data_IF_437891672950
#
_entry.id   IF_437891672950
#
_cell.length_a   1.000
_cell.length_b   1.000
_cell.length_c   1.000
_cell.angle_alpha   90.00
_cell.angle_beta   90.00
_cell.angle_gamma   90.00
#
_symmetry.space_group_name_H-M   'P 1'
#
loop_
_entity.id
_entity.type
_entity.pdbx_description
1 polymer ?
#
# COMPACT_ATOMS: atom_id res chain seq x y z
N UNK A 1 -19.09 -36.99 -76.22
CA UNK A 1 -19.12 -37.47 -74.80
C UNK A 1 -17.70 -36.49 -74.50
N UNK A 2 -17.77 -35.06 -73.81
CA UNK A 2 -16.87 -34.45 -73.52
C UNK A 2 -17.26 -33.84 -71.52
N UNK A 3 -16.34 -34.67 -70.76
CA UNK A 3 -16.35 -34.44 -69.81
C UNK A 3 -16.26 -32.80 -68.90
N UNK A 4 -16.46 -32.01 -68.91
CA UNK A 4 -15.69 -30.98 -68.07
C UNK A 4 -15.92 -30.93 -66.49
N UNK A 5 -14.72 -30.77 -66.49
CA UNK A 5 -13.94 -30.80 -64.87
C UNK A 5 -14.38 -29.44 -64.20
N UNK A 6 -15.04 -29.52 -63.23
CA UNK A 6 -15.41 -27.60 -61.93
C UNK A 6 -13.98 -28.22 -61.09
N UNK A 7 -13.28 -26.89 -60.95
CA UNK A 7 -12.71 -26.67 -60.40
C UNK A 7 -12.49 -25.71 -59.05
N UNK A 8 -12.87 -25.81 -57.79
CA UNK A 8 -13.54 -25.32 -56.67
C UNK A 8 -12.71 -24.63 -56.02
N UNK A 9 -12.04 -23.63 -55.90
CA UNK A 9 -11.32 -22.67 -55.70
C UNK A 9 -11.67 -22.42 -54.02
N UNK A 10 -10.81 -23.51 -52.48
CA UNK A 10 -11.31 -22.15 -51.40
C UNK A 10 -10.21 -21.29 -51.39
N UNK A 11 -10.95 -20.33 -50.93
CA UNK A 11 -10.19 -19.14 -50.67
C UNK A 11 -10.01 -18.91 -48.71
N UNK A 12 -9.22 -19.29 -48.70
CA UNK A 12 -8.62 -19.12 -47.24
C UNK A 12 -8.83 -17.19 -46.32
N UNK A 13 -9.66 -17.00 -46.06
CA UNK A 13 -9.83 -16.31 -45.48
C UNK A 13 -9.23 -15.79 -44.19
N UNK A 14 -7.58 -14.98 -43.81
CA UNK A 14 -7.22 -15.27 -42.86
C UNK A 14 -7.69 -13.62 -42.11
N UNK A 15 -8.48 -13.94 -40.46
CA UNK A 15 -9.22 -13.11 -40.21
C UNK A 15 -7.92 -12.78 -39.33
N UNK A 16 -7.14 -11.08 -39.45
CA UNK A 16 -6.12 -10.81 -38.69
C UNK A 16 -7.39 -10.44 -37.14
N UNK A 17 -6.66 -11.33 -36.02
CA UNK A 17 -7.10 -10.68 -34.60
C UNK A 17 -6.64 -9.48 -34.40
N UNK A 18 -7.31 -8.60 -34.36
CA UNK A 18 -6.73 -6.95 -33.87
C UNK A 18 -6.64 -7.44 -32.25
N UNK A 19 -5.82 -7.26 -31.92
CA UNK A 19 -5.28 -6.97 -30.28
C UNK A 19 -5.56 -5.79 -29.97
N UNK A 20 -6.55 -5.99 -29.29
CA UNK A 20 -7.29 -4.83 -28.46
C UNK A 20 -6.34 -4.25 -27.54
N UNK A 21 -6.24 -3.19 -27.40
CA UNK A 21 -4.84 -2.42 -26.74
C UNK A 21 -5.14 -2.62 -25.28
N UNK A 22 -4.61 -2.92 -24.41
CA UNK A 22 -4.80 -2.97 -22.86
C UNK A 22 -5.34 -1.70 -22.17
N UNK A 23 -6.47 -1.28 -22.41
CA UNK A 23 -6.82 0.06 -21.44
C UNK A 23 -5.88 0.26 -20.58
N UNK A 24 -4.77 1.08 -20.70
CA UNK A 24 -3.74 1.51 -19.69
C UNK A 24 -4.35 2.38 -18.82
N UNK A 25 -4.97 2.25 -17.45
CA UNK A 25 -5.26 2.90 -16.24
C UNK A 25 -4.70 3.97 -16.18
N UNK A 26 -5.23 5.12 -16.13
CA UNK A 26 -4.33 6.42 -15.78
C UNK A 26 -3.97 6.95 -14.08
N UNK A 27 -3.02 7.20 -13.69
CA UNK A 27 -2.66 6.88 -12.84
C UNK A 27 -3.39 7.88 -11.50
N UNK A 28 -3.71 7.20 -10.09
CA UNK A 28 -4.22 8.04 -9.57
C UNK A 28 -3.19 9.19 -8.92
N UNK A 29 -3.64 10.51 -8.71
CA UNK A 29 -3.39 11.48 -8.00
C UNK A 29 -2.76 11.08 -6.99
N UNK A 30 -1.58 12.38 -6.40
CA UNK A 30 -1.32 12.20 -5.02
C UNK A 30 -2.05 13.03 -4.37
N UNK A 31 -3.10 12.39 -2.97
CA UNK A 31 -4.34 13.37 -2.38
C UNK A 31 -3.80 13.49 -1.00
N UNK A 32 -4.21 14.47 0.01
CA UNK A 32 -4.20 14.63 1.27
C UNK A 32 -4.43 13.63 2.02
N UNK A 33 -4.24 12.89 3.34
CA UNK A 33 -4.53 11.97 4.19
C UNK A 33 -5.28 12.70 5.14
N UNK A 34 -6.23 11.99 5.43
CA UNK A 34 -7.25 12.45 6.42
C UNK A 34 -7.28 11.65 7.63
N UNK A 35 -7.60 12.00 8.90
CA UNK A 35 -7.63 11.82 10.07
C UNK A 35 -8.90 12.45 10.51
N UNK A 36 -9.45 10.89 11.49
CA UNK A 36 -10.53 11.40 12.07
C UNK A 36 -10.02 10.54 13.65
N UNK A 37 -10.79 11.73 14.42
CA UNK A 37 -10.88 11.27 16.08
C UNK A 37 -11.24 12.64 17.32
N UNK A 38 -10.66 12.39 18.34
CA UNK A 38 -11.09 13.83 19.16
C UNK A 38 -9.70 14.51 20.17
N UNK A 39 -9.75 15.31 19.14
CA UNK A 39 -8.18 16.76 19.73
C UNK A 39 -8.14 16.77 21.22
N UNK A 40 -9.04 16.70 21.53
CA UNK A 40 -9.34 16.65 23.39
C UNK A 40 -10.13 15.22 24.05
N UNK A 41 -9.38 14.78 25.23
CA UNK A 41 -10.19 13.92 25.37
C UNK A 41 -11.44 13.63 26.19
N UNK A 42 -12.21 13.10 25.53
CA UNK A 42 -13.64 13.14 25.84
C UNK A 42 -15.21 14.15 24.84
N UNK A 43 -14.09 14.59 24.68
CA UNK A 43 -14.64 15.99 23.26
C UNK A 43 -15.38 15.01 22.10
N UNK A 44 -15.46 16.35 21.24
CA UNK A 44 -16.32 15.73 19.86
C UNK A 44 -15.34 15.23 18.99
N UNK A 45 -15.49 14.15 17.98
CA UNK A 45 -13.81 13.81 16.98
C UNK A 45 -14.80 15.01 16.14
N UNK A 46 -13.23 14.84 15.35
CA UNK A 46 -13.15 16.08 14.05
C UNK A 46 -12.62 14.90 12.41
N UNK A 47 -13.20 15.89 11.72
CA UNK A 47 -11.92 15.28 10.56
C UNK A 47 -10.93 16.04 9.95
N UNK A 48 -9.80 15.84 10.11
CA UNK A 48 -8.92 16.65 9.70
C UNK A 48 -8.09 16.08 8.81
N UNK A 49 -7.88 17.01 7.38
CA UNK A 49 -7.15 16.72 6.20
C UNK A 49 -5.51 17.09 6.50
N UNK A 50 -4.93 17.08 5.43
CA UNK A 50 -3.82 17.69 5.55
C UNK A 50 -2.50 16.52 4.15
N UNK A 51 -1.42 17.05 4.24
CA UNK A 51 -0.38 17.06 3.02
C UNK A 51 0.18 15.50 3.87
N UNK A 52 0.53 15.70 5.42
CA UNK A 52 0.73 14.41 5.92
C UNK A 52 0.45 14.72 7.79
N UNK A 53 0.90 13.22 7.93
CA UNK A 53 0.05 13.55 9.50
C UNK A 53 0.90 14.07 10.03
N UNK A 54 2.05 15.01 10.71
CA UNK A 54 2.71 16.14 11.60
C UNK A 54 1.82 17.00 10.28
N UNK A 55 1.32 17.62 9.25
CA UNK A 55 0.43 18.71 8.85
C UNK A 55 -0.93 18.56 9.39
N UNK A 56 -1.47 17.29 9.96
CA UNK A 56 -2.33 17.26 10.69
C UNK A 56 -2.50 17.46 12.19
N UNK A 57 -1.05 17.12 12.66
CA UNK A 57 -1.15 17.71 14.53
C UNK A 57 -1.04 19.04 14.01
N UNK A 58 -0.41 19.44 13.17
CA UNK A 58 0.26 21.06 13.40
C UNK A 58 -1.22 21.99 13.27
N UNK A 59 -2.49 21.76 12.33
CA UNK A 59 -3.35 21.73 12.13
C UNK A 59 -4.48 21.72 13.54
N UNK A 60 -4.43 20.63 14.22
CA UNK A 60 -4.92 20.26 15.18
C UNK A 60 -4.32 20.82 16.90
N UNK A 61 -3.26 21.01 16.83
CA UNK A 61 -2.67 21.92 17.41
C UNK A 61 -2.74 23.20 17.81
N UNK A 62 -3.00 24.11 15.94
CA UNK A 62 -3.18 25.44 16.11
C UNK A 62 -5.26 25.70 15.97
N UNK A 63 -5.73 24.55 16.27
CA UNK A 63 -7.17 24.94 15.96
C UNK A 63 -7.89 24.16 17.54
N UNK A 64 -7.42 23.02 18.34
CA UNK A 64 -8.10 22.23 19.30
C UNK A 64 -7.03 22.61 20.11
N UNK A 65 -5.93 21.51 19.99
CA UNK A 65 -5.47 21.66 21.18
C UNK A 65 -3.72 21.47 21.36
N UNK A 66 -3.16 22.70 21.55
CA UNK A 66 -1.79 23.04 21.53
C UNK A 66 -0.78 21.61 22.20
N UNK A 67 -1.28 20.87 23.21
CA UNK A 67 -0.27 19.60 23.65
C UNK A 67 -1.28 18.37 22.88
N UNK A 68 -1.92 18.35 21.60
CA UNK A 68 -2.24 17.13 21.15
C UNK A 68 -0.91 16.33 20.42
N UNK A 69 -0.92 15.20 20.22
CA UNK A 69 0.37 14.53 19.87
C UNK A 69 -0.60 13.34 19.10
N UNK A 70 -0.35 13.06 17.07
CA UNK A 70 -0.63 12.56 16.62
C UNK A 70 -0.33 10.91 17.12
N UNK A 71 1.11 11.35 17.60
CA UNK A 71 1.81 9.70 17.95
C UNK A 71 1.35 9.19 19.59
N UNK A 72 0.95 8.42 19.43
CA UNK A 72 0.79 7.64 20.99
C UNK A 72 2.10 7.34 21.59
N UNK A 73 2.52 6.92 23.09
CA UNK A 73 3.24 6.82 23.08
C UNK A 73 3.63 4.69 23.09
N UNK A 74 2.24 4.09 23.34
CA UNK A 74 2.68 2.70 23.60
C UNK A 74 1.27 2.85 22.11
N UNK A 75 1.32 1.69 21.59
CA UNK A 75 0.94 0.76 20.88
C UNK A 75 -0.52 0.54 21.09
N UNK A 76 -1.39 0.90 19.63
CA UNK A 76 -2.94 0.41 20.07
C UNK A 76 -3.53 -0.81 19.38
N UNK A 77 -3.76 -1.22 20.90
CA UNK A 77 -4.50 -2.56 20.69
C UNK A 77 -4.97 -2.76 19.93
N UNK A 78 -5.16 -4.15 18.52
CA UNK A 78 -5.58 -4.46 17.67
C UNK A 78 -7.50 -5.12 17.80
N UNK A 79 -8.01 -4.46 17.82
CA UNK A 79 -9.51 -5.48 18.92
C UNK A 79 -9.65 -6.31 18.29
N UNK A 80 -9.85 -7.69 19.24
CA UNK A 80 -9.72 -8.90 18.85
C UNK A 80 -10.90 -9.51 17.92
N UNK A 81 -10.97 -10.21 17.07
CA UNK A 81 -11.62 -11.00 16.62
C UNK A 81 -12.53 -12.06 17.52
N UNK A 82 -13.18 -12.49 18.01
CA UNK A 82 -13.65 -13.71 18.97
C UNK A 82 -13.81 -14.97 18.28
N UNK A 83 -13.09 -15.04 17.25
CA UNK A 83 -12.66 -16.93 17.12
C UNK A 83 -11.42 -17.28 17.58
N UNK A 84 -11.48 -18.55 17.54
CA UNK A 84 -9.81 -19.27 17.63
C UNK A 84 -9.29 -18.39 16.84
N UNK A 85 -8.33 -17.28 17.79
CA UNK A 85 -7.15 -16.46 17.51
C UNK A 85 -6.62 -17.12 16.67
N UNK A 86 -6.16 -17.86 16.43
CA UNK A 86 -4.88 -18.84 15.80
C UNK A 86 -5.52 -19.29 13.90
N UNK A 87 -6.60 -19.13 13.95
CA UNK A 87 -7.39 -19.88 13.24
C UNK A 87 -7.48 -18.91 12.44
N UNK A 88 -8.28 -17.76 12.80
CA UNK A 88 -8.57 -16.04 12.49
C UNK A 88 -7.26 -15.70 12.16
N UNK A 89 -6.47 -15.38 12.60
CA UNK A 89 -4.84 -14.96 12.04
C UNK A 89 -4.06 -15.48 10.95
N UNK A 90 -4.40 -16.99 11.03
CA UNK A 90 -4.01 -17.65 9.77
C UNK A 90 -4.98 -17.48 8.29
N UNK A 91 -6.15 -17.50 8.68
CA UNK A 91 -6.99 -17.37 7.42
C UNK A 91 -7.04 -15.92 7.00
N UNK A 92 -6.62 -15.06 7.66
CA UNK A 92 -6.40 -13.35 7.23
C UNK A 92 -4.91 -13.18 7.15
N UNK A 93 -3.84 -13.76 7.27
CA UNK A 93 -3.03 -13.48 6.40
C UNK A 93 -2.52 -14.20 5.31
N UNK A 94 -3.59 -15.73 4.95
CA UNK A 94 -3.36 -16.59 3.90
C UNK A 94 -4.31 -15.52 2.82
N UNK A 95 -5.15 -14.98 3.39
CA UNK A 95 -6.09 -13.73 2.34
C UNK A 95 -5.10 -13.14 1.81
N UNK A 96 -4.56 -11.89 2.79
CA UNK A 96 -3.83 -11.02 2.52
C UNK A 96 -2.32 -11.52 1.64
N UNK A 97 -2.04 -12.77 1.47
CA UNK A 97 -0.70 -12.69 0.81
C UNK A 97 -1.11 -13.47 -0.63
N UNK A 98 -2.68 -13.22 -0.92
CA UNK A 98 -3.19 -13.63 -2.27
C UNK A 98 -3.05 -12.63 -3.08
N UNK A 99 -2.82 -11.01 -2.64
CA UNK A 99 -2.76 -9.98 -3.27
C UNK A 99 -1.82 -9.36 -3.50
N UNK A 100 -0.61 -9.94 -2.65
CA UNK A 100 0.64 -9.23 -3.06
C UNK A 100 1.44 -9.26 -4.42
N UNK A 101 1.89 -8.36 -4.48
CA UNK A 101 2.91 -8.34 -5.63
C UNK A 101 4.34 -7.09 -5.14
N UNK A 102 5.50 -8.30 -5.04
CA UNK A 102 6.54 -7.35 -5.10
C UNK A 102 7.45 -6.81 -6.23
N UNK A 103 6.58 -6.08 -6.73
CA UNK A 103 6.98 -5.05 -7.88
C UNK A 103 8.10 -4.36 -7.58
N UNK A 104 9.46 -3.64 -8.19
CA UNK A 104 10.53 -3.25 -7.72
C UNK A 104 10.32 -1.79 -8.32
N UNK A 105 9.17 -1.42 -8.91
CA UNK A 105 8.64 -0.14 -9.81
C UNK A 105 8.42 0.64 -8.57
N UNK A 106 7.97 0.18 -6.95
CA UNK A 106 7.72 1.03 -5.95
C UNK A 106 8.70 1.77 -5.42
N UNK A 107 9.81 1.44 -5.89
CA UNK A 107 11.24 1.42 -4.89
C UNK A 107 11.84 0.88 -4.26
N UNK A 108 13.22 0.48 -3.88
CA UNK A 108 13.43 -0.36 -3.07
C UNK A 108 13.97 0.08 -1.77
N UNK A 109 13.31 -0.36 -0.37
CA UNK A 109 13.77 -0.08 0.63
C UNK A 109 14.43 -0.56 1.62
N UNK A 110 15.00 0.22 2.59
CA UNK A 110 15.43 -0.85 3.65
C UNK A 110 14.47 -0.82 4.91
N UNK A 111 15.15 -2.52 4.76
CA UNK A 111 13.75 -3.34 5.64
C UNK A 111 13.53 -2.30 7.00
N UNK A 112 14.92 -1.86 7.85
CA UNK A 112 14.39 -1.36 9.21
C UNK A 112 13.60 -0.05 9.10
N UNK A 113 14.02 0.55 8.06
CA UNK A 113 13.29 2.17 7.79
C UNK A 113 11.75 2.05 7.61
N UNK A 114 11.36 0.77 7.00
CA UNK A 114 10.00 0.16 6.39
C UNK A 114 9.16 -0.16 7.54
N UNK A 115 10.05 -1.02 8.96
CA UNK A 115 9.75 -1.17 9.76
C UNK A 115 9.50 -0.08 11.09
N UNK A 116 10.10 0.96 10.74
CA UNK A 116 9.81 2.23 12.06
C UNK A 116 8.35 2.79 11.14
N UNK A 117 8.52 3.12 9.84
CA UNK A 117 7.32 3.77 9.03
C UNK A 117 5.91 2.39 9.38
N UNK A 118 6.35 1.64 9.60
CA UNK A 118 5.17 0.30 9.76
C UNK A 118 4.58 0.73 11.31
N UNK A 119 5.68 0.54 12.10
CA UNK A 119 5.64 1.07 13.84
C UNK A 119 4.97 2.47 14.24
N UNK A 120 5.13 3.64 13.51
CA UNK A 120 4.58 4.86 13.52
C UNK A 120 3.34 4.55 13.59
N UNK A 121 2.79 4.08 12.06
CA UNK A 121 1.26 3.75 11.72
C UNK A 121 0.54 3.13 12.92
N UNK A 122 1.34 1.63 13.69
CA UNK A 122 0.45 1.59 14.35
C UNK A 122 0.00 2.25 15.96
N UNK A 123 0.96 3.64 16.06
CA UNK A 123 0.73 4.70 16.97
C UNK A 123 -0.32 5.75 16.90
N UNK A 124 -0.97 5.78 15.71
CA UNK A 124 -1.72 6.93 15.56
C UNK A 124 -2.66 7.03 16.29
N UNK A 125 -2.78 8.31 17.15
CA UNK A 125 -4.15 8.29 17.70
C UNK A 125 -5.57 8.55 17.12
N UNK A 126 -6.78 7.93 17.52
CA UNK A 126 -8.08 7.40 16.87
C UNK A 126 -7.81 6.43 15.73
N UNK A 127 -6.61 6.11 15.35
CA UNK A 127 -6.60 4.76 14.86
C UNK A 127 -7.16 5.07 13.37
N UNK A 128 -6.65 6.41 12.84
CA UNK A 128 -8.08 6.78 11.36
C UNK A 128 -7.53 7.41 10.11
N UNK A 129 -6.96 6.48 9.55
CA UNK A 129 -6.30 6.44 8.01
C UNK A 129 -7.29 6.84 6.79
N UNK A 130 -6.85 7.71 6.56
CA UNK A 130 -7.95 8.43 5.22
C UNK A 130 -7.84 8.39 3.82
N UNK A 131 -8.33 8.33 3.08
CA UNK A 131 -8.01 8.66 1.48
C UNK A 131 -9.20 8.73 0.77
N UNK A 132 -8.89 9.94 0.45
CA UNK A 132 -10.02 10.66 -0.75
C UNK A 132 -10.49 9.18 -2.32
N UNK A 133 -11.30 9.52 -2.83
CA UNK A 133 -11.92 8.82 -3.31
C UNK A 133 -11.10 9.21 -4.71
N UNK A 134 -10.42 8.25 -5.18
CA UNK A 134 -9.67 8.00 -6.54
C UNK A 134 -8.54 8.68 -6.21
N UNK A 135 -7.96 8.47 -4.87
CA UNK A 135 -6.62 9.27 -4.60
C UNK A 135 -5.22 8.38 -3.72
N UNK A 136 -4.02 8.72 -3.97
CA UNK A 136 -3.20 8.02 -3.47
C UNK A 136 -2.43 8.59 -2.16
N UNK A 137 -2.43 8.70 -0.99
CA UNK A 137 -1.86 9.00 -0.10
C UNK A 137 -0.57 8.90 0.41
N UNK A 138 0.62 9.43 1.13
CA UNK A 138 1.61 8.93 1.90
C UNK A 138 1.01 8.78 3.00
N UNK A 139 1.03 8.13 3.97
CA UNK A 139 0.52 7.84 5.43
C UNK A 139 2.27 7.80 5.90
N UNK A 140 3.50 7.67 5.55
CA UNK A 140 4.50 7.73 6.43
C UNK A 140 5.92 8.08 5.78
N UNK A 141 6.91 8.49 5.55
CA UNK A 141 7.94 8.41 5.14
C UNK A 141 9.11 8.87 6.22
N UNK A 142 10.10 7.26 6.46
CA UNK A 142 11.19 7.45 7.24
C UNK A 142 12.52 7.01 6.53
N UNK A 143 13.07 7.68 6.73
CA UNK A 143 14.53 7.24 6.35
C UNK A 143 14.72 7.18 4.33
N UNK A 144 13.62 7.58 3.79
CA UNK A 144 13.53 7.00 2.56
C UNK A 144 12.33 6.10 2.43
N UNK A 145 12.00 5.32 3.30
CA UNK A 145 10.69 4.43 3.21
C UNK A 145 9.76 4.59 3.34
N UNK A 146 8.44 5.09 2.39
CA UNK A 146 7.51 4.54 2.64
C UNK A 146 5.89 3.86 2.93
N UNK A 147 5.37 4.10 3.55
CA UNK A 147 3.80 3.08 3.34
C UNK A 147 2.87 4.30 2.91
N UNK A 148 1.91 4.17 1.93
CA UNK A 148 1.59 4.50 1.22
C UNK A 148 -0.27 3.83 1.20
N UNK A 149 -1.45 4.63 0.75
CA UNK A 149 -2.42 3.57 0.76
C UNK A 149 -3.24 4.30 -1.02
N UNK A 150 -3.45 4.16 -1.56
CA UNK A 150 -4.47 4.08 -2.84
C UNK A 150 -5.77 4.14 -2.71
N UNK A 151 -6.84 4.52 -2.83
CA UNK A 151 -8.17 4.62 -2.96
C UNK A 151 -8.49 4.54 -4.44
N UNK A 152 -9.08 3.33 -5.05
CA UNK A 152 -9.53 3.06 -6.32
C UNK A 152 -11.20 3.21 -6.01
N UNK A 153 -11.86 3.72 -4.66
CA UNK A 153 -13.15 3.29 -5.12
C UNK A 153 -14.07 4.89 -5.51
N UNK A 154 -14.91 5.36 -5.71
CA UNK A 154 -15.60 6.86 -5.91
C UNK A 154 -16.04 7.30 -4.77
N UNK A 155 -16.19 6.54 -3.42
CA UNK A 155 -15.69 6.96 -2.16
C UNK A 155 -14.77 7.94 -1.68
N UNK A 156 -14.99 8.13 -0.37
CA UNK A 156 -13.55 8.11 0.64
C UNK A 156 -13.83 7.12 1.71
N UNK A 157 -12.74 6.37 1.87
CA UNK A 157 -11.92 5.65 2.44
C UNK A 157 -11.46 5.80 4.07
N UNK A 158 -11.75 5.25 5.19
CA UNK A 158 -11.59 5.12 6.63
C UNK A 158 -11.04 3.80 6.78
N UNK A 159 -9.76 3.96 7.14
CA UNK A 159 -9.42 2.34 7.18
C UNK A 159 -8.85 2.49 8.89
N UNK A 160 -8.52 1.61 9.75
CA UNK A 160 -7.67 1.36 10.37
C UNK A 160 -6.47 1.29 10.36
N UNK A 161 -5.57 2.32 10.81
CA UNK A 161 -3.85 2.77 10.67
C UNK A 161 -3.27 1.55 10.88
N UNK A 162 -3.73 0.62 12.04
CA UNK A 162 -3.48 -0.43 12.35
C UNK A 162 -3.10 -1.76 11.62
N UNK A 163 -4.28 -1.72 10.69
CA UNK A 163 -4.80 -2.56 9.45
C UNK A 163 -4.21 -2.11 8.42
N UNK A 164 -3.51 -0.49 7.66
CA UNK A 164 -2.78 -0.57 6.72
C UNK A 164 -1.37 -0.36 7.34
N UNK A 165 -0.44 -0.81 8.37
CA UNK A 165 0.26 -1.17 9.22
C UNK A 165 0.71 -2.53 9.11
N UNK A 166 -0.46 -3.61 9.08
CA UNK A 166 -0.54 -4.87 8.84
C UNK A 166 -0.18 -5.20 7.58
N UNK A 167 -0.67 -4.68 6.47
CA UNK A 167 -1.06 -4.89 4.83
C UNK A 167 0.80 -4.52 4.49
N UNK A 168 1.33 -3.69 5.08
CA UNK A 168 2.49 -3.37 5.41
C UNK A 168 3.59 -3.76 5.67
N UNK A 169 3.36 -4.17 6.86
CA UNK A 169 3.92 -5.50 7.98
C UNK A 169 4.26 -7.02 7.03
N UNK A 170 2.64 -6.85 6.26
CA UNK A 170 3.03 -8.37 5.62
C UNK A 170 3.68 -8.24 3.82
N UNK A 171 3.59 -7.17 3.29
CA UNK A 171 4.85 -6.97 2.22
C UNK A 171 6.05 -7.06 2.75
N UNK A 172 6.38 -6.12 3.81
CA UNK A 172 7.96 -6.24 4.25
C UNK A 172 8.44 -7.60 4.65
N UNK A 173 7.84 -8.70 4.99
CA UNK A 173 7.58 -9.91 5.44
C UNK A 173 7.69 -10.80 4.25
N UNK A 174 6.55 -10.66 3.21
CA UNK A 174 6.86 -11.56 1.78
C UNK A 174 7.57 -10.72 0.82
N UNK A 175 8.01 -9.78 0.69
CA UNK A 175 8.68 -9.18 -0.19
C UNK A 175 10.23 -8.96 0.13
N UNK A 176 10.78 -10.02 1.09
CA UNK A 176 11.92 -9.10 2.42
C UNK A 176 12.73 -10.16 1.01
N UNK A 177 14.13 -9.33 0.92
CA UNK A 177 15.58 -9.98 0.43
C UNK A 177 16.33 -9.70 1.82
N UNK A 178 17.62 -10.35 1.35
CA UNK A 178 18.21 -9.86 2.32
C UNK A 178 19.88 -10.11 1.08
N UNK A 179 20.36 -8.95 1.02
CA UNK A 179 22.14 -9.10 -0.21
C UNK A 179 22.86 -9.32 0.93
N UNK A 180 23.67 -11.01 0.97
CA UNK A 180 24.68 -11.33 1.81
C UNK A 180 26.39 -10.63 1.19
N UNK A 181 27.06 -10.06 2.66
CA UNK A 181 28.17 -9.86 2.17
C UNK A 181 29.07 -10.75 2.23
N UNK A 182 29.55 -11.32 1.28
CA UNK A 182 30.60 -12.19 1.43
C UNK A 182 32.53 -11.47 0.80
N UNK A 183 32.85 -12.46 2.25
CA UNK A 183 34.38 -11.71 1.93
C UNK A 183 35.23 -12.76 0.51
N UNK A 184 36.59 -12.54 0.39
CA UNK A 184 37.77 -13.27 -0.61
C UNK A 184 37.36 -15.12 -0.89
N UNK A 185 37.12 -15.61 1.01
CA UNK A 185 37.36 -16.56 1.22
C UNK A 185 36.42 -17.36 1.10
N UNK A 186 34.85 -16.52 0.64
CA UNK A 186 33.55 -17.15 0.87
C UNK A 186 32.59 -16.98 1.73
N UNK A 187 33.06 -16.06 2.77
CA UNK A 187 32.25 -16.45 4.12
C UNK A 187 31.30 -15.29 4.00
N UNK A 188 30.40 -15.70 4.14
CA UNK A 188 29.06 -14.85 4.03
C UNK A 188 27.98 -14.26 5.27
N UNK A 189 28.36 -12.96 5.18
CA UNK A 189 27.24 -12.43 6.47
C UNK A 189 26.02 -11.63 5.81
N UNK A 190 24.93 -11.80 6.72
CA UNK A 190 23.79 -11.03 6.48
C UNK A 190 23.70 -9.82 7.36
N UNK A 191 23.38 -8.83 6.92
CA UNK A 191 22.91 -7.35 7.96
C UNK A 191 21.75 -7.18 7.52
N UNK A 192 21.12 -6.34 8.49
CA UNK A 192 19.88 -5.90 8.72
C UNK A 192 19.89 -4.67 7.68
N UNK A 193 20.81 -3.89 8.13
CA UNK A 193 21.25 -2.70 6.97
C UNK A 193 21.26 -3.27 5.25
N UNK A 194 21.18 -4.06 5.36
CA UNK A 194 21.20 -4.86 3.67
C UNK A 194 20.24 -6.07 3.48
N UNK A 195 19.08 -5.56 3.93
CA UNK A 195 17.73 -6.04 3.93
C UNK A 195 16.97 -5.19 3.47
N UNK A 196 15.86 -5.38 2.51
CA UNK A 196 15.51 -4.42 1.16
C UNK A 196 13.75 -5.45 1.33
N UNK A 197 12.77 -4.79 1.06
CA UNK A 197 11.45 -4.83 0.96
C UNK A 197 10.74 -3.80 -0.07
N UNK A 198 9.78 -4.24 -0.56
CA UNK A 198 9.51 -3.56 -1.71
C UNK A 198 7.78 -4.58 -2.17
N UNK A 199 6.89 -3.19 -2.45
CA UNK A 199 5.28 -4.07 -2.81
C UNK A 199 3.91 -3.61 -2.40
N UNK A 200 3.25 -4.01 -2.75
CA UNK A 200 1.69 -3.98 -2.73
C UNK A 200 0.69 -5.22 -2.12
N UNK A 201 -0.02 -4.34 -1.45
CA UNK A 201 -1.03 -5.51 -0.82
C UNK A 201 -2.35 -4.61 -1.32
N UNK A 202 -3.35 -5.58 -2.75
CA UNK A 202 -5.05 -5.00 -2.75
C UNK A 202 -5.52 -5.76 -1.42
N UNK A 203 -6.53 -5.06 -0.87
CA UNK A 203 -8.14 -5.44 0.20
C UNK A 203 -8.30 -6.55 -1.50
N UNK A 204 -9.19 -6.99 -0.36
CA UNK A 204 -10.20 -8.38 -0.90
C UNK A 204 -11.02 -7.70 -2.41
N UNK A 205 -11.66 -6.90 -1.88
CA UNK A 205 -12.49 -6.13 -3.38
C UNK A 205 -11.37 -5.68 -4.15
N UNK A 206 -10.19 -5.45 -3.95
CA UNK A 206 -9.11 -4.92 -5.25
C UNK A 206 -9.80 -3.52 -5.18
N UNK A 207 -10.35 -3.29 -4.30
CA UNK A 207 -10.70 -1.15 -4.56
C UNK A 207 -10.20 -0.54 -3.96
N UNK A 208 -8.87 -0.82 -3.09
CA UNK A 208 -7.41 -0.12 -2.91
C UNK A 208 -6.70 -1.32 -2.17
N UNK A 209 -5.62 -0.78 -2.04
CA UNK A 209 -3.96 -0.79 -1.79
C UNK A 209 -3.12 -0.57 -0.80
N UNK A 210 -2.36 -0.78 0.10
CA UNK A 210 -1.34 -0.37 0.47
C UNK A 210 -0.26 -0.97 -0.07
N UNK A 211 1.16 0.35 -0.42
CA UNK A 211 2.35 0.20 -0.83
C UNK A 211 3.24 0.35 0.22
N UNK A 212 4.61 -0.37 0.21
CA UNK A 212 5.49 -0.51 0.76
C UNK A 212 6.58 0.17 -0.19
N UNK A 213 7.22 1.05 -0.05
CA UNK A 213 8.34 1.32 -1.49
C UNK A 213 9.13 2.80 -1.17
N UNK A 214 9.85 3.39 -1.70
CA UNK A 214 10.19 4.51 -1.37
C UNK A 214 9.55 5.65 -0.94
N UNK A 215 10.02 6.65 -0.36
CA UNK A 215 9.61 7.89 -0.42
C UNK A 215 9.47 8.82 -1.78
N UNK A 216 10.16 9.02 -2.49
CA UNK A 216 9.60 9.80 -3.61
C UNK A 216 9.08 8.44 -4.69
N UNK A 217 8.32 7.81 -4.61
CA UNK A 217 7.53 6.82 -5.31
C UNK A 217 5.81 7.86 -4.92
N UNK A 218 5.70 8.40 -3.92
CA UNK A 218 4.91 8.95 -3.54
C UNK A 218 5.11 10.79 -3.57
N UNK A 219 6.57 10.97 -4.22
CA UNK A 219 6.57 12.38 -4.23
C UNK A 219 6.75 13.65 -5.67
N UNK A 220 6.12 12.69 -6.44
CA UNK A 220 6.43 14.02 -8.17
C UNK A 220 4.68 13.31 -8.60
N UNK A 221 4.18 14.40 -8.74
CA UNK A 221 2.81 13.81 -9.75
C UNK A 221 2.45 12.94 -10.63
N UNK A 222 0.92 12.15 -10.06
CA UNK A 222 0.14 11.08 -10.53
C UNK A 222 1.26 9.83 -11.21
N UNK A 223 0.95 8.59 -10.10
CA UNK A 223 1.40 7.76 -10.37
C UNK A 223 0.66 6.43 -10.70
N UNK A 224 1.02 5.44 -11.64
CA UNK A 224 0.52 4.54 -12.07
C UNK A 224 0.27 3.41 -10.67
N UNK A 225 -1.15 3.72 -10.55
CA UNK A 225 -1.81 2.59 -9.16
C UNK A 225 -2.38 2.07 -10.00
N UNK A 226 -2.29 0.42 -10.79
CA UNK A 226 -2.65 -0.66 -10.94
C UNK A 226 -1.59 -1.22 -11.78
N UNK A 227 -1.73 -2.74 -11.25
CA UNK A 227 -0.97 -3.32 -12.03
C UNK A 227 -1.81 -3.37 -13.69
#
# INVERSE_FOLDING_TARGET
MRSSTVVLGLAASMAAAAAVPAATVAPLPLGEIGWHGAPVAGGPEVDVWGESFEAIEAKIKAEYNPDFSIYLQEEQEVPGTSEDPAVAARDELERRARNRNCDKRFGEVIGVYAEQAINNLRRINGNSCKARARHCVRTQCVDGAAVGMCNDNYHDIDIPCTGVADFAAEIKRGCYRVEPQCDSYGNCVTSPWRSYTVGQIFSDGLTWNVILGDCTFFGSGTRPVKA
#
